data_IF_994059648199
#
_entry.id   IF_994059648199
#
_cell.length_a   1.000
_cell.length_b   1.000
_cell.length_c   1.000
_cell.angle_alpha   90.00
_cell.angle_beta   90.00
_cell.angle_gamma   90.00
#
_symmetry.space_group_name_H-M   'P 1'
#
loop_
_entity.id
_entity.type
_entity.pdbx_description
1 polymer ?
#
# COMPACT_ATOMS: atom_id res chain seq x y z
N UNK A 1 -17.35 2.92 -2.84
CA UNK A 1 -17.51 4.13 -2.05
C UNK A 1 -17.85 3.73 -0.57
N UNK A 2 -17.13 4.14 0.41
CA UNK A 2 -17.13 3.89 1.90
C UNK A 2 -17.90 5.46 1.80
N UNK A 3 -19.10 5.26 2.93
CA UNK A 3 -19.64 6.16 3.55
C UNK A 3 -19.47 7.23 4.16
N UNK A 4 -19.01 8.88 4.37
CA UNK A 4 -18.19 9.50 4.91
C UNK A 4 -18.35 9.84 6.55
N UNK A 5 -19.63 9.27 6.75
CA UNK A 5 -19.77 9.16 8.42
C UNK A 5 -19.49 7.92 8.64
N UNK A 6 -18.76 7.19 8.34
CA UNK A 6 -18.19 5.82 8.94
C UNK A 6 -16.90 5.62 9.50
N UNK A 7 -17.12 4.38 10.45
CA UNK A 7 -16.04 4.58 11.20
C UNK A 7 -15.01 4.52 10.77
N UNK A 8 -14.84 3.20 9.68
CA UNK A 8 -13.72 3.28 8.48
C UNK A 8 -13.54 3.72 7.71
N UNK A 9 -14.35 4.91 7.30
CA UNK A 9 -13.98 5.82 6.52
C UNK A 9 -12.61 6.80 7.18
N UNK A 10 -13.80 7.80 8.19
CA UNK A 10 -12.62 8.48 9.28
C UNK A 10 -11.57 8.05 10.09
N UNK A 11 -11.84 6.60 9.95
CA UNK A 11 -10.25 5.98 11.13
C UNK A 11 -9.23 6.17 9.78
N UNK A 12 -9.70 5.80 8.04
CA UNK A 12 -8.65 5.96 7.02
C UNK A 12 -8.36 6.78 6.96
N UNK A 13 -9.16 8.40 6.73
CA UNK A 13 -8.43 9.18 6.18
C UNK A 13 -7.98 9.93 7.66
N UNK A 14 -8.12 9.76 8.78
CA UNK A 14 -7.49 10.37 9.52
C UNK A 14 -5.77 9.66 9.39
N UNK A 15 -5.95 8.10 9.66
CA UNK A 15 -4.32 8.13 9.63
C UNK A 15 -3.72 8.26 8.29
N UNK A 16 -4.63 8.53 7.33
CA UNK A 16 -3.67 8.99 6.00
C UNK A 16 -3.54 10.38 6.14
N UNK A 17 -4.10 11.03 6.68
CA UNK A 17 -3.78 12.49 6.86
C UNK A 17 -2.54 12.81 7.77
N UNK A 18 -2.57 12.63 8.81
CA UNK A 18 -1.80 12.27 10.08
C UNK A 18 0.03 12.08 9.60
N UNK A 19 -0.37 11.43 8.42
CA UNK A 19 0.96 11.05 7.88
C UNK A 19 1.49 11.86 6.52
N UNK A 20 0.45 12.88 6.20
CA UNK A 20 0.76 13.48 5.06
C UNK A 20 2.01 14.78 5.29
N UNK A 21 2.32 14.84 6.76
CA UNK A 21 2.84 16.26 7.18
C UNK A 21 2.34 17.34 6.58
N UNK A 22 3.34 18.35 6.17
CA UNK A 22 3.37 19.53 5.62
C UNK A 22 2.50 19.79 4.07
N UNK A 23 1.59 18.57 3.77
CA UNK A 23 1.13 18.32 2.32
C UNK A 23 -0.50 18.44 2.23
N UNK A 24 -0.92 18.37 3.69
CA UNK A 24 -1.80 18.35 4.28
C UNK A 24 -3.03 19.47 3.78
N UNK A 25 -2.88 20.47 3.71
CA UNK A 25 -3.58 21.63 2.78
C UNK A 25 -3.14 21.81 1.70
N UNK A 26 -2.32 20.90 0.63
CA UNK A 26 -2.52 21.27 -0.44
C UNK A 26 -3.02 20.02 -1.40
N UNK A 27 -3.65 19.52 -0.55
CA UNK A 27 -4.30 18.24 -0.97
C UNK A 27 -5.75 17.96 -0.38
N UNK A 28 -7.09 17.50 -1.31
CA UNK A 28 -8.04 16.75 -0.64
C UNK A 28 -8.48 15.91 -1.18
N UNK A 29 -9.00 14.48 -0.33
CA UNK A 29 -9.65 13.39 -0.76
C UNK A 29 -11.01 13.41 -1.41
N UNK A 30 -10.54 13.17 -2.99
CA UNK A 30 -12.19 13.59 -3.88
C UNK A 30 -13.13 11.97 -3.57
N UNK A 31 -12.56 10.90 -3.13
CA UNK A 31 -13.05 9.36 -2.63
C UNK A 31 -12.27 8.30 -1.72
N UNK A 32 -13.05 7.52 -0.98
CA UNK A 32 -12.43 6.93 -0.64
C UNK A 32 -13.02 5.38 -1.11
N UNK A 33 -12.61 4.66 -1.29
CA UNK A 33 -13.37 3.29 -1.91
C UNK A 33 -12.31 1.88 -1.52
N UNK A 34 -13.32 1.09 -1.08
CA UNK A 34 -13.12 0.08 -0.50
C UNK A 34 -12.71 -1.13 -1.48
N UNK A 35 -11.70 -1.80 -1.71
CA UNK A 35 -11.69 -2.95 -2.50
C UNK A 35 -11.71 -4.41 -1.89
N UNK A 36 -12.80 -5.15 -2.89
CA UNK A 36 -13.56 -6.09 -2.21
C UNK A 36 -12.77 -7.11 -2.82
N UNK A 37 -11.83 -8.23 -2.75
CA UNK A 37 -11.44 -9.24 -3.38
C UNK A 37 -11.20 -10.57 -2.59
N UNK A 38 -12.68 -11.16 -2.34
CA UNK A 38 -12.62 -12.17 -1.66
C UNK A 38 -12.11 -13.20 -1.72
N UNK A 39 -11.10 -13.84 -3.04
CA UNK A 39 -10.52 -15.13 -2.84
C UNK A 39 -8.89 -13.89 -2.02
N UNK A 40 -8.56 -13.02 -2.71
CA UNK A 40 -7.11 -12.72 -2.40
C UNK A 40 -7.27 -12.25 -0.87
N UNK A 41 -8.39 -11.67 -0.07
CA UNK A 41 -8.28 -11.60 0.92
C UNK A 41 -8.41 -13.17 2.20
N UNK A 42 -8.88 -14.57 1.78
CA UNK A 42 -8.49 -15.20 2.12
C UNK A 42 -7.72 -15.78 2.16
N UNK A 43 -6.50 -15.86 0.74
CA UNK A 43 -5.36 -16.24 1.04
C UNK A 43 -4.43 -15.41 1.78
N UNK A 44 -5.01 -14.12 1.89
CA UNK A 44 -4.20 -12.98 2.57
C UNK A 44 -4.08 -13.32 4.32
N UNK A 45 -5.12 -13.77 4.64
CA UNK A 45 -5.32 -14.41 6.46
C UNK A 45 -4.68 -15.47 6.77
N UNK A 46 -4.98 -16.41 5.49
CA UNK A 46 -4.06 -17.82 5.89
C UNK A 46 -2.67 -17.77 5.69
N UNK A 47 -2.02 -16.39 4.79
CA UNK A 47 -0.35 -16.10 4.94
C UNK A 47 -0.10 -15.62 6.64
N UNK A 48 -1.45 -14.62 6.94
CA UNK A 48 -1.06 -14.26 8.26
C UNK A 48 -0.72 -14.67 9.11
N UNK A 49 -2.04 -15.93 9.38
CA UNK A 49 -1.79 -16.69 10.75
C UNK A 49 -0.65 -17.63 10.37
N UNK A 50 -0.29 -17.82 9.01
CA UNK A 50 0.89 -18.43 9.41
C UNK A 50 2.48 -17.60 9.59
N UNK A 51 2.81 -16.62 8.82
CA UNK A 51 3.36 -16.08 9.92
C UNK A 51 3.73 -15.64 10.84
N UNK A 52 2.55 -15.18 11.62
CA UNK A 52 2.66 -14.84 13.19
C UNK A 52 2.78 -15.70 13.86
N UNK A 53 2.68 -17.47 13.22
CA UNK A 53 3.22 -18.37 13.64
C UNK A 53 4.25 -18.79 13.87
N UNK A 54 5.01 -18.24 12.69
CA UNK A 54 6.75 -18.33 12.42
C UNK A 54 7.27 -17.13 13.18
N UNK A 55 6.84 -16.30 13.51
CA UNK A 55 7.44 -15.07 14.24
C UNK A 55 7.09 -14.52 16.07
N UNK A 56 6.65 -15.86 16.16
CA UNK A 56 6.07 -15.86 17.69
C UNK A 56 5.38 -15.41 18.36
N UNK A 57 3.97 -15.33 17.38
CA UNK A 57 2.47 -14.59 17.32
C UNK A 57 2.91 -13.17 17.76
N UNK A 58 4.09 -12.48 17.38
CA UNK A 58 3.92 -11.13 17.33
C UNK A 58 2.95 -10.63 16.16
N UNK A 59 2.85 -9.16 16.15
CA UNK A 59 1.84 -8.53 15.17
C UNK A 59 3.05 -8.52 13.81
N UNK A 60 2.43 -9.25 12.92
CA UNK A 60 3.33 -8.88 11.37
C UNK A 60 2.57 -8.05 10.21
N UNK A 61 1.59 -7.77 10.68
CA UNK A 61 0.43 -7.11 9.89
C UNK A 61 1.40 -5.01 10.28
N UNK A 62 0.97 -4.78 8.57
CA UNK A 62 1.31 -3.03 9.07
C UNK A 62 0.10 -2.45 8.27
N UNK A 63 -0.47 -1.31 8.50
CA UNK A 63 -0.74 -0.53 7.47
C UNK A 63 0.48 0.47 6.71
N UNK A 64 -0.05 0.01 5.42
CA UNK A 64 1.11 0.98 4.32
C UNK A 64 0.70 1.68 3.32
N UNK A 65 1.17 2.52 2.93
CA UNK A 65 0.69 3.34 1.45
C UNK A 65 1.20 3.23 0.49
N UNK A 66 0.91 2.54 -0.64
CA UNK A 66 1.29 2.45 -2.19
C UNK A 66 0.43 3.72 -2.75
N UNK A 67 1.37 4.03 -3.69
CA UNK A 67 1.00 5.09 -5.01
C UNK A 67 1.46 5.06 -6.44
N UNK A 68 0.46 4.88 -6.90
CA UNK A 68 0.16 4.23 -8.19
C UNK A 68 -0.73 5.08 -9.92
N UNK A 69 -0.21 4.81 -10.86
CA UNK A 69 -1.32 5.34 -11.65
C UNK A 69 -2.70 5.16 -11.67
N UNK A 70 -3.55 5.64 -12.66
CA UNK A 70 -5.02 5.07 -12.49
C UNK A 70 -5.06 4.12 -13.31
N UNK A 71 -4.07 3.52 -14.37
CA UNK A 71 -4.18 2.72 -15.09
C UNK A 71 -3.79 0.88 -14.10
N UNK A 72 -2.64 1.23 -13.77
CA UNK A 72 -2.15 0.67 -12.43
C UNK A 72 -3.33 0.13 -11.50
N UNK A 73 -3.79 1.24 -10.81
CA UNK A 73 -5.04 0.65 -10.07
C UNK A 73 -5.77 -0.10 -10.30
N UNK A 74 -6.11 0.03 -11.37
CA UNK A 74 -7.55 -0.83 -12.33
C UNK A 74 -7.09 -2.01 -11.94
N UNK A 75 -5.78 -2.68 -12.11
CA UNK A 75 -5.23 -3.99 -12.32
C UNK A 75 -4.85 -4.70 -10.86
N UNK A 76 -4.80 -3.75 -10.38
CA UNK A 76 -4.22 -3.54 -8.42
C UNK A 76 -5.88 -4.18 -7.92
N UNK A 77 -6.66 -3.66 -8.18
CA UNK A 77 -8.08 -3.84 -7.66
C UNK A 77 -8.48 -5.10 -8.16
N UNK A 78 -8.16 -5.69 -9.19
CA UNK A 78 -8.69 -6.80 -10.36
C UNK A 78 -7.57 -8.07 -9.58
N UNK A 79 -6.19 -7.83 -9.46
CA UNK A 79 -5.21 -9.50 -10.01
C UNK A 79 -4.56 -9.16 -8.12
N UNK A 80 -4.14 -7.93 -7.57
CA UNK A 80 -3.88 -7.47 -6.07
C UNK A 80 -2.30 -6.96 -6.89
N UNK A 81 -1.27 -6.58 -5.58
CA UNK A 81 -0.36 -6.36 -5.99
C UNK A 81 0.87 -7.50 -6.85
N UNK A 82 1.59 -6.96 -8.09
CA UNK A 82 2.31 -8.31 -8.58
C UNK A 82 3.31 -7.13 -9.26
N UNK A 83 4.48 -7.83 -8.78
CA UNK A 83 6.46 -7.37 -8.79
C UNK A 83 6.22 -7.62 -10.02
N UNK A 84 5.52 -8.07 -11.15
CA UNK A 84 5.58 -7.99 -12.62
C UNK A 84 4.84 -6.40 -13.08
N UNK A 85 4.20 -6.11 -12.45
CA UNK A 85 3.36 -4.83 -13.11
C UNK A 85 4.01 -3.61 -12.10
N UNK A 86 4.41 -3.60 -10.95
CA UNK A 86 4.28 -2.62 -9.78
C UNK A 86 5.80 -1.99 -10.44
N UNK A 87 5.81 -0.52 -10.95
CA UNK A 87 6.71 -0.01 -10.39
C UNK A 87 8.45 0.01 -10.75
N UNK A 88 8.74 -0.18 -12.07
CA UNK A 88 9.98 0.02 -12.36
C UNK A 88 10.92 1.55 -11.60
N UNK A 89 10.15 1.90 -11.10
CA UNK A 89 11.28 3.53 -10.22
C UNK A 89 11.63 2.72 -9.11
N UNK A 90 11.34 1.59 -8.78
CA UNK A 90 12.13 2.10 -7.15
C UNK A 90 12.85 0.23 -7.35
N UNK A 91 14.08 0.15 -7.55
CA UNK A 91 14.82 -0.99 -6.93
C UNK A 91 15.66 -0.94 -6.28
N UNK A 92 16.19 0.25 -5.50
CA UNK A 92 17.28 0.44 -5.08
C UNK A 92 17.20 -1.19 -3.62
N UNK A 93 15.81 -1.21 -3.12
CA UNK A 93 15.76 -2.02 -1.95
C UNK A 93 14.98 -3.56 -2.73
N UNK A 94 15.34 -3.86 -3.74
CA UNK A 94 15.35 -5.48 -4.28
C UNK A 94 14.03 -4.98 -5.27
N UNK A 95 14.09 -6.22 -6.27
CA UNK A 95 12.50 -6.41 -7.34
C UNK A 95 11.55 -6.70 -6.56
N UNK A 96 10.93 -5.75 -6.13
CA UNK A 96 9.17 -5.70 -5.39
C UNK A 96 8.25 -4.89 -5.23
N UNK A 97 7.19 -4.93 -4.24
CA UNK A 97 6.20 -4.08 -4.61
C UNK A 97 6.79 -2.79 -3.23
N UNK A 98 6.82 -2.04 -3.66
CA UNK A 98 7.01 -1.24 -2.42
C UNK A 98 5.62 -0.33 -1.72
N UNK A 99 6.46 -0.14 -0.69
CA UNK A 99 4.93 0.34 -0.02
C UNK A 99 5.63 1.45 1.37
N UNK A 100 5.10 2.76 0.88
CA UNK A 100 5.56 3.69 2.29
C UNK A 100 4.48 3.64 3.88
N UNK A 101 5.65 4.17 4.87
CA UNK A 101 5.38 3.98 6.44
C UNK A 101 4.36 5.30 6.23
N UNK A 102 4.78 6.45 5.84
CA UNK A 102 3.96 7.76 5.51
C UNK A 102 3.44 8.05 4.38
N UNK A 103 2.18 8.58 4.08
CA UNK A 103 1.29 8.78 2.98
C UNK A 103 1.96 9.67 2.09
N UNK A 104 2.73 11.02 2.84
CA UNK A 104 3.64 12.05 2.00
C UNK A 104 4.23 11.39 1.16
N UNK A 105 4.96 10.21 1.03
CA UNK A 105 5.86 9.89 -0.12
C UNK A 105 5.17 8.93 -1.34
N UNK A 106 4.06 8.42 -0.88
CA UNK A 106 3.35 7.47 -1.77
C UNK A 106 2.40 8.93 -2.86
N UNK A 107 2.04 9.60 -2.06
CA UNK A 107 1.29 11.27 -2.38
C UNK A 107 2.37 11.82 -3.78
N UNK A 108 3.53 11.79 -3.71
CA UNK A 108 4.22 12.41 -4.70
C UNK A 108 4.31 12.09 -6.20
N UNK A 109 4.08 13.28 -7.01
CA UNK A 109 4.08 13.01 -8.36
C UNK A 109 4.60 11.72 -8.85
N UNK A 110 6.19 11.33 -8.61
CA UNK A 110 6.75 10.50 -8.77
C UNK A 110 6.26 9.24 -8.40
N UNK A 111 5.36 8.72 -7.96
CA UNK A 111 4.62 7.29 -7.44
C UNK A 111 3.30 7.59 -7.73
N UNK A 112 2.72 8.35 -7.12
CA UNK A 112 1.14 8.89 -7.74
C UNK A 112 0.80 9.91 -8.84
N UNK A 113 0.98 9.67 -9.95
CA UNK A 113 0.85 10.89 -11.07
C UNK A 113 -0.42 11.08 -10.87
N UNK A 114 -0.71 12.42 -11.24
CA UNK A 114 -1.86 13.27 -11.67
C UNK A 114 -2.49 12.24 -13.30
N UNK A 115 -3.65 12.01 -12.78
CA UNK A 115 -4.30 11.74 -14.27
C UNK A 115 -4.79 13.52 -15.03
N UNK A 116 -5.26 13.55 -16.03
CA UNK A 116 -5.99 14.38 -16.87
C UNK A 116 -6.84 14.76 -16.15
N UNK A 117 -7.42 14.61 -15.19
CA UNK A 117 -8.66 15.11 -14.10
C UNK A 117 -8.11 15.54 -13.17
N UNK A 118 -6.76 15.71 -13.08
CA UNK A 118 -5.69 15.76 -11.81
C UNK A 118 -5.62 14.80 -10.05
N UNK A 119 -6.25 14.31 -10.46
CA UNK A 119 -6.68 12.77 -9.34
C UNK A 119 -5.80 12.16 -9.43
N UNK A 120 -5.02 11.70 -7.87
CA UNK A 120 -3.75 11.09 -7.45
C UNK A 120 -4.75 9.34 -7.10
N UNK A 121 -3.80 8.44 -7.13
CA UNK A 121 -4.43 6.97 -6.79
C UNK A 121 -3.26 7.03 -5.84
N UNK A 122 -4.00 6.18 -4.55
CA UNK A 122 -3.22 6.08 -3.30
C UNK A 122 -3.60 4.90 -2.95
N UNK A 123 -3.10 3.71 -2.59
CA UNK A 123 -4.03 2.88 -1.67
C UNK A 123 -3.49 2.68 -0.38
N UNK A 124 -4.47 2.39 0.43
CA UNK A 124 -4.03 2.14 2.01
C UNK A 124 -4.10 0.56 2.00
N UNK A 125 -3.19 0.09 3.05
CA UNK A 125 -3.07 -1.83 2.74
C UNK A 125 -2.52 -2.10 3.68
N UNK A 126 -3.12 -3.41 4.14
CA UNK A 126 -2.93 -4.34 5.25
C UNK A 126 -1.81 -5.03 4.64
N UNK A 127 -0.41 -5.03 5.05
CA UNK A 127 0.83 -5.34 4.39
C UNK A 127 1.53 -6.27 5.66
N UNK A 128 1.68 -7.48 4.95
CA UNK A 128 2.17 -8.68 5.98
C UNK A 128 3.47 -8.35 6.04
N UNK A 129 4.13 -7.05 6.61
CA UNK A 129 5.94 -7.56 7.06
C UNK A 129 6.74 -8.32 7.30
N UNK A 130 5.92 -8.79 8.62
CA UNK A 130 7.09 -9.87 9.33
C UNK A 130 8.03 -9.44 9.68
N UNK A 131 9.35 -10.24 9.98
CA UNK A 131 10.53 -9.57 10.36
C UNK A 131 11.29 -9.29 9.03
N UNK A 132 11.85 -7.95 9.17
CA UNK A 132 12.43 -7.02 7.86
C UNK A 132 13.93 -7.34 8.23
N UNK A 133 14.78 -7.09 7.19
CA UNK A 133 16.08 -6.39 6.94
C UNK A 133 16.71 -5.42 5.82
N UNK A 134 17.14 -4.61 5.62
CA UNK A 134 17.93 -4.36 4.88
C UNK A 134 18.08 -4.73 3.21
N UNK A 135 17.51 -4.27 2.17
CA UNK A 135 17.38 -4.70 0.93
C UNK A 135 18.60 -4.18 -0.29
N UNK A 136 18.77 -5.09 -1.12
CA UNK A 136 19.63 -4.05 -1.99
C UNK A 136 19.11 -4.28 -3.71
N UNK A 137 19.74 -3.63 -4.88
CA UNK A 137 18.97 -3.46 -5.60
C UNK A 137 18.87 -4.84 -6.65
N UNK A 138 20.15 -5.93 -6.33
CA UNK A 138 19.87 -7.01 -7.38
C UNK A 138 19.04 -8.29 -6.65
N UNK A 139 18.37 -7.91 -5.61
CA UNK A 139 17.49 -8.76 -4.86
C UNK A 139 16.27 -9.06 -5.39
N UNK A 140 15.36 -10.43 -5.81
CA UNK A 140 14.32 -10.84 -6.26
C UNK A 140 13.64 -10.98 -5.37
N UNK A 141 14.05 -11.57 -4.42
CA UNK A 141 13.30 -12.25 -3.02
C UNK A 141 13.84 -11.44 -1.75
N UNK A 142 13.38 -11.36 -0.67
CA UNK A 142 14.03 -11.07 0.99
C UNK A 142 15.52 -12.22 1.02
N UNK A 143 15.72 -11.59 1.47
CA UNK A 143 17.06 -12.32 1.98
C UNK A 143 16.92 -13.64 3.08
N UNK A 144 17.83 -14.84 2.96
CA UNK A 144 17.70 -15.81 3.63
C UNK A 144 18.00 -15.42 5.43
N UNK A 145 16.97 -15.69 6.10
CA UNK A 145 18.13 -15.58 7.68
C UNK A 145 18.92 -16.73 7.91
#
# INVERSE_FOLDING_TARGET
PLAEGSAEFQTTVQGFRDTLGGLHSQLCIVKLEKVEHPLLYQQYQLKKAAMEKACGHQAVERILYHGTTEESSHEICQHGFNRSFCGRNATRYGHGVYFAVKAQLSVHDRYSPCNPDGNKYVFVTRTLVGDYTEGNGSMRAPPLR
#
